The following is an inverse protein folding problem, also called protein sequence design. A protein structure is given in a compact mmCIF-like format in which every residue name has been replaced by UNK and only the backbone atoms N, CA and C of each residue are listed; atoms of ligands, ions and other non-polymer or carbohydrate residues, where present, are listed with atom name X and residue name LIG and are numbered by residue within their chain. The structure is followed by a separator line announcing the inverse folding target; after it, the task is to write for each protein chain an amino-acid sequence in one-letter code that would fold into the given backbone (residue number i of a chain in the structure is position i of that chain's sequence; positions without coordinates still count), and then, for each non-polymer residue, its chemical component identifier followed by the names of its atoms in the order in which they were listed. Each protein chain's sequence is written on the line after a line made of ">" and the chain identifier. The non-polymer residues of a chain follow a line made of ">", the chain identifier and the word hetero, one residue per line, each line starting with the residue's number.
data_IF_262117295323
#
_entry.id   IF_262117295323
#
_cell.length_a   1.000
_cell.length_b   1.000
_cell.length_c   1.000
_cell.angle_alpha   90.00
_cell.angle_beta   90.00
_cell.angle_gamma   90.00
#
_symmetry.space_group_name_H-M   'P 1'
#
loop_
_entity.id
_entity.type
_entity.pdbx_description
1 polymer ?
#
# COMPACT_ATOMS: atom_id res chain seq x y z
N UNK A 1 15.26 7.44 17.50
CA UNK A 1 13.72 7.71 16.56
C UNK A 1 12.59 9.41 17.05
N UNK A 2 13.61 10.35 18.48
CA UNK A 2 13.08 10.47 19.26
C UNK A 2 12.08 11.70 17.67
N UNK A 3 12.46 12.22 16.43
CA UNK A 3 11.29 12.80 15.17
C UNK A 3 10.82 11.90 14.69
N UNK A 4 10.48 10.51 14.48
CA UNK A 4 9.89 10.01 13.60
C UNK A 4 8.23 9.76 14.55
N UNK A 5 7.39 10.20 13.72
CA UNK A 5 6.00 10.51 14.51
C UNK A 5 5.33 9.14 13.71
N UNK A 6 5.42 8.99 12.62
CA UNK A 6 4.89 7.40 11.82
C UNK A 6 5.92 6.55 11.59
N UNK A 7 5.44 5.07 11.60
CA UNK A 7 6.17 3.84 11.05
C UNK A 7 5.27 2.94 10.53
N UNK A 8 5.61 2.51 9.06
CA UNK A 8 4.28 1.95 7.85
C UNK A 8 5.30 0.54 7.90
N UNK A 9 4.78 -0.43 8.37
CA UNK A 9 5.49 -1.61 8.18
C UNK A 9 4.97 -2.49 6.58
N UNK A 10 5.62 -2.80 5.78
CA UNK A 10 5.39 -3.27 4.39
C UNK A 10 6.28 -4.20 3.87
N UNK A 11 5.55 -4.77 2.98
CA UNK A 11 5.98 -5.99 2.22
C UNK A 11 7.15 -5.57 1.65
N UNK A 12 7.19 -4.73 0.70
CA UNK A 12 7.35 -3.73 -0.22
C UNK A 12 7.93 -2.21 -0.09
N UNK A 13 8.85 -1.76 0.80
CA UNK A 13 8.78 -0.44 1.06
C UNK A 13 9.39 0.67 -0.36
N UNK A 14 10.26 -0.27 -0.85
CA UNK A 14 10.96 0.36 -1.86
C UNK A 14 9.66 0.86 -2.92
N UNK A 15 8.74 0.23 -3.03
CA UNK A 15 7.58 0.35 -3.92
C UNK A 15 6.40 1.38 -3.12
N UNK A 16 6.53 1.46 -2.01
CA UNK A 16 5.84 2.37 -0.88
C UNK A 16 6.61 3.45 -1.22
N UNK A 17 7.71 4.00 -0.98
CA UNK A 17 8.49 5.48 -1.21
C UNK A 17 8.57 5.85 -2.75
N UNK A 18 7.94 4.95 -3.51
CA UNK A 18 7.92 5.60 -4.76
C UNK A 18 6.72 7.19 -5.27
N UNK A 19 5.71 6.68 -4.17
CA UNK A 19 4.43 8.09 -4.95
C UNK A 19 4.27 8.13 -3.59
N UNK A 20 3.33 9.23 -3.16
CA UNK A 20 2.35 9.47 -2.02
C UNK A 20 0.84 8.41 -2.43
N UNK A 21 0.97 8.35 -4.10
CA UNK A 21 -0.14 7.24 -4.05
C UNK A 21 0.06 6.39 -3.72
N UNK A 22 1.40 5.24 -3.38
CA UNK A 22 1.30 3.80 -2.92
C UNK A 22 1.70 3.46 -1.70
N UNK A 23 2.15 4.70 -1.49
CA UNK A 23 2.13 5.21 0.44
C UNK A 23 0.32 5.02 0.90
N UNK A 24 -0.16 5.49 0.42
CA UNK A 24 -1.45 5.92 0.55
C UNK A 24 -2.47 4.57 0.32
N UNK A 25 -2.32 3.98 -0.93
CA UNK A 25 -2.88 2.60 -1.28
C UNK A 25 -2.72 1.86 -0.29
N UNK A 26 -1.16 1.35 -0.09
CA UNK A 26 -0.44 -0.07 0.76
C UNK A 26 -1.02 0.18 1.87
N UNK A 27 -0.98 1.34 2.95
CA UNK A 27 -0.79 2.22 4.25
C UNK A 27 -2.39 1.01 4.71
N UNK A 28 -2.97 1.93 3.78
CA UNK A 28 -4.90 1.94 4.45
C UNK A 28 -5.39 0.77 3.97
N UNK A 29 -5.18 0.36 2.59
CA UNK A 29 -6.30 -0.87 2.27
C UNK A 29 -5.27 -1.85 2.66
N UNK A 30 -4.77 -2.02 2.82
CA UNK A 30 -3.55 -3.69 3.66
C UNK A 30 -3.87 -3.44 5.40
N UNK A 31 -4.19 -2.65 6.28
CA UNK A 31 -4.71 -2.07 7.74
C UNK A 31 -5.59 -1.86 8.12
N UNK A 32 -5.60 -2.69 8.95
CA UNK A 32 -7.19 -2.94 10.28
C UNK A 32 -6.75 -1.75 11.27
N UNK A 33 -7.60 -0.66 11.20
CA UNK A 33 -7.22 0.44 12.28
C UNK A 33 -7.86 -0.69 13.88
N UNK A 34 -8.28 -1.25 14.11
CA UNK A 34 -8.49 -2.12 14.92
C UNK A 34 -7.56 -3.12 15.41
N UNK A 35 -6.84 -3.58 14.57
CA UNK A 35 -5.64 -4.79 15.34
C UNK A 35 -4.11 -4.59 14.24
N UNK A 36 -4.02 -3.56 13.67
CA UNK A 36 -2.92 -3.48 13.01
C UNK A 36 -2.49 -1.90 13.21
N UNK A 37 -2.89 -1.05 14.54
CA UNK A 37 -1.98 0.13 14.82
C UNK A 37 -1.80 -0.40 16.31
N UNK A 38 -0.22 0.09 16.18
CA UNK A 38 1.03 0.15 17.46
C UNK A 38 1.69 1.25 17.63
N UNK A 39 2.55 1.58 18.74
CA UNK A 39 2.55 2.59 18.97
C UNK A 39 3.65 2.37 19.70
N UNK A 40 5.17 3.33 19.81
CA UNK A 40 5.97 3.15 21.15
C UNK A 40 5.77 3.32 21.89
N UNK A 41 5.86 3.02 23.49
CA UNK A 41 5.28 3.19 24.79
C UNK A 41 3.71 3.63 24.70
N UNK A 42 3.17 2.64 24.21
CA UNK A 42 1.56 2.41 23.85
C UNK A 42 0.90 2.60 25.24
N UNK A 43 -0.62 2.91 25.45
CA UNK A 43 -0.78 3.27 26.67
C UNK A 43 -2.53 3.30 26.49
N UNK A 44 -3.17 3.25 27.56
CA UNK A 44 -4.74 3.42 27.45
C UNK A 44 -5.19 4.31 29.04
N UNK A 45 -5.69 5.64 28.45
CA UNK A 45 -5.76 6.88 29.35
C UNK A 45 -7.38 7.27 29.33
N UNK A 46 -7.87 7.14 30.43
CA UNK A 46 -9.80 6.81 30.61
C UNK A 46 -10.44 6.42 29.01
N UNK A 47 -9.74 5.71 28.70
CA UNK A 47 -10.57 4.41 27.31
C UNK A 47 -9.83 5.28 26.14
N UNK A 48 -8.75 5.78 26.42
CA UNK A 48 -8.30 6.69 25.52
C UNK A 48 -6.78 6.15 24.75
N UNK A 49 -6.69 5.00 23.81
CA UNK A 49 -5.42 4.59 23.28
C UNK A 49 -5.07 5.91 23.01
N UNK A 50 -3.45 5.84 23.13
CA UNK A 50 -2.71 6.08 22.40
C UNK A 50 -1.18 6.01 22.70
N UNK A 51 -0.10 6.54 22.17
CA UNK A 51 1.85 5.99 22.52
C UNK A 51 2.08 7.49 22.35
N UNK A 52 3.63 7.31 23.41
CA UNK A 52 4.43 8.41 23.38
C UNK A 52 5.80 8.64 22.76
N UNK A 53 5.92 7.58 21.36
CA UNK A 53 6.58 7.70 20.80
C UNK A 53 6.10 7.65 18.94
N UNK A 54 6.63 6.86 18.22
CA UNK A 54 6.08 6.54 16.99
C UNK A 54 4.55 5.91 17.03
N UNK A 55 3.68 6.03 16.10
CA UNK A 55 2.73 5.57 15.48
C UNK A 55 3.09 4.48 14.34
N UNK A 56 2.90 2.92 14.48
CA UNK A 56 2.83 2.03 14.44
C UNK A 56 2.01 1.21 13.48
N UNK A 57 1.89 1.64 11.66
CA UNK A 57 0.82 0.57 11.44
C UNK A 57 1.77 -0.59 10.17
N UNK A 58 0.86 -1.52 10.92
CA UNK A 58 1.00 -2.84 9.70
C UNK A 58 -0.21 -2.58 8.91
N UNK A 59 0.87 -2.66 7.72
CA UNK A 59 0.14 -2.65 6.29
C UNK A 59 0.82 -3.60 5.79
N UNK A 60 1.38 -4.59 5.80
CA UNK A 60 1.91 -6.16 5.18
C UNK A 60 0.76 -6.71 4.88
N UNK A 61 0.69 -7.65 3.67
CA UNK A 61 -0.87 -8.29 2.94
C UNK A 61 -1.25 -9.46 4.11
N UNK A 62 -2.09 -9.77 4.43
CA UNK A 62 -2.70 -10.62 5.19
C UNK A 62 -3.18 -11.93 4.40
N UNK A 63 -3.55 -12.95 4.77
CA UNK A 63 -3.68 -14.39 4.55
C UNK A 63 -4.75 -14.41 3.48
N UNK A 64 -5.63 -13.59 3.86
CA UNK A 64 -7.34 -13.42 3.89
C UNK A 64 -7.32 -12.42 2.81
N UNK A 65 -6.62 -11.47 2.37
CA UNK A 65 -6.42 -10.60 1.19
C UNK A 65 -6.75 -11.15 -0.16
N UNK A 66 -7.37 -10.78 -1.25
CA UNK A 66 -7.16 -11.20 -2.21
C UNK A 66 -5.46 -11.10 -2.58
N UNK A 67 -5.52 -11.99 -3.38
CA UNK A 67 -3.94 -11.74 -4.22
C UNK A 67 -3.64 -10.86 -5.05
N UNK A 68 -2.52 -10.07 -5.45
CA UNK A 68 -2.44 -9.35 -6.13
C UNK A 68 -2.48 -8.84 -7.58
N UNK A 69 -3.37 -8.07 -7.98
CA UNK A 69 -3.72 -8.36 -9.47
C UNK A 69 -2.48 -8.11 -10.84
N UNK A 70 -1.96 -8.76 -11.12
CA UNK A 70 -0.94 -8.94 -12.26
C UNK A 70 -1.81 -9.27 -13.30
N UNK A 71 -0.92 -8.07 -14.34
CA UNK A 71 -1.77 -8.05 -15.57
C UNK A 71 -0.75 -9.47 -16.54
N UNK A 72 -1.59 -10.05 -17.27
CA UNK A 72 -1.16 -10.81 -17.94
C UNK A 72 -0.38 -10.71 -19.37
N UNK A 73 1.20 -10.76 -19.41
CA UNK A 73 2.13 -10.21 -20.39
C UNK A 73 1.49 -10.60 -21.83
N UNK A 74 1.47 -11.87 -21.71
CA UNK A 74 0.66 -12.39 -23.23
C UNK A 74 -0.37 -11.38 -23.71
N UNK A 75 -1.60 -10.33 -22.82
CA UNK A 75 -2.36 -9.98 -23.08
C UNK A 75 -2.08 -8.59 -23.54
N UNK A 76 -1.56 -7.83 -22.27
CA UNK A 76 -0.87 -6.81 -22.81
C UNK A 76 0.01 -6.75 -24.14
N UNK A 77 1.03 -7.85 -24.14
CA UNK A 77 1.86 -7.23 -25.25
C UNK A 77 0.96 -7.70 -26.59
N UNK A 78 -0.32 -8.50 -26.46
CA UNK A 78 -1.43 -8.14 -27.92
C UNK A 78 -2.44 -7.22 -27.51
N UNK A 79 -2.59 -6.42 -26.55
CA UNK A 79 -3.45 -5.27 -26.91
C UNK A 79 -2.22 -3.89 -27.66
N UNK A 80 -0.98 -4.16 -26.80
CA UNK A 80 0.20 -3.02 -27.29
C UNK A 80 0.42 -2.90 -28.59
N UNK A 81 0.41 -4.42 -28.58
CA UNK A 81 0.35 -4.68 -30.87
C UNK A 81 -0.99 -3.86 -31.72
N UNK A 82 -1.96 -4.00 -30.39
CA UNK A 82 -3.30 -3.58 -31.58
C UNK A 82 -3.58 -1.85 -31.60
N UNK A 83 -2.82 -1.42 -30.46
CA UNK A 83 -2.61 0.16 -29.85
C UNK A 83 -1.26 0.67 -31.04
N UNK A 84 -0.05 -0.69 -31.47
CA UNK A 84 0.55 0.24 -32.58
C UNK A 84 -0.05 0.74 -33.28
N UNK A 85 0.80 1.67 -34.27
CA UNK A 85 0.42 2.45 -35.53
C UNK A 85 0.14 1.60 -36.33
N UNK A 86 -1.34 2.13 -36.81
CA UNK A 86 -2.10 1.68 -38.01
C UNK A 86 -2.91 0.70 -37.34
N UNK A 87 -2.66 0.10 -36.13
CA UNK A 87 -3.56 -1.42 -35.70
C UNK A 87 -4.93 -0.46 -34.96
N UNK A 88 -5.84 -1.19 -34.74
CA UNK A 88 -7.00 -1.00 -34.57
C UNK A 88 -7.43 -0.12 -33.58
N UNK A 89 -6.66 0.25 -32.59
CA UNK A 89 -6.65 1.14 -30.91
C UNK A 89 -5.60 2.21 -31.62
N UNK A 90 -5.18 2.09 -32.55
CA UNK A 90 -4.11 3.60 -33.01
C UNK A 90 -4.64 4.85 -32.89
N UNK A 91 -4.43 5.74 -31.36
CA UNK A 91 -4.82 7.16 -31.66
C UNK A 91 -6.70 7.11 -30.52
N UNK A 92 -7.04 5.72 -30.38
CA UNK A 92 -8.20 5.94 -29.93
C UNK A 92 -7.95 6.34 -28.41
N UNK A 93 -6.50 6.46 -27.74
CA UNK A 93 -5.95 6.09 -26.25
C UNK A 93 -4.52 6.99 -26.21
#
# INVERSE_FOLDING_TARGET
>A
LGGIRLVVVADDPAFVRLSWRNFLWTTFTRSDPATDIYGLGSFTHCKHWGCRGALVIDARAKEFHAPVLEEDPDVVARVEALAAPGGPFHKLF
#
